data_IF_481791341353
#
_entry.id   IF_481791341353
#
_cell.length_a   1.000
_cell.length_b   1.000
_cell.length_c   1.000
_cell.angle_alpha   90.00
_cell.angle_beta   90.00
_cell.angle_gamma   90.00
#
_symmetry.space_group_name_H-M   'P 1'
#
loop_
_entity.id
_entity.type
_entity.pdbx_description
1 polymer ?
#
# COMPACT_ATOMS: atom_id res chain seq x y z
N UNK A 1 -5.93 -1.57 11.11
CA UNK A 1 -6.87 -2.22 10.48
C UNK A 1 -6.23 -2.59 9.02
N UNK A 2 -5.99 -1.26 8.08
CA UNK A 2 -5.35 -1.07 6.93
C UNK A 2 -3.88 -2.06 6.95
N UNK A 3 -3.39 -2.04 8.16
CA UNK A 3 -2.01 -3.00 7.69
C UNK A 3 -1.95 -4.57 7.68
N UNK A 4 -3.22 -4.53 8.46
CA UNK A 4 -3.55 -6.00 8.53
C UNK A 4 -4.29 -6.41 7.28
N UNK A 5 -5.20 -5.76 6.75
CA UNK A 5 -5.85 -6.54 5.16
C UNK A 5 -4.78 -6.19 4.58
N UNK A 6 -3.48 -5.11 4.31
CA UNK A 6 -2.38 -5.07 3.41
C UNK A 6 -1.52 -6.28 3.55
N UNK A 7 -1.09 -6.97 4.52
CA UNK A 7 -0.57 -7.79 4.55
C UNK A 7 -1.23 -9.35 4.20
N UNK A 8 -2.54 -8.96 4.71
CA UNK A 8 -3.34 -10.38 3.38
C UNK A 8 -3.05 -10.61 2.47
N UNK A 9 -3.00 -9.44 1.91
CA UNK A 9 -3.86 -9.05 0.62
C UNK A 9 -2.66 -9.26 -0.54
N UNK A 10 -1.67 -8.71 0.26
CA UNK A 10 -0.01 -8.81 -0.45
C UNK A 10 0.65 -10.37 -0.14
N UNK A 11 0.34 -11.13 0.64
CA UNK A 11 0.67 -12.19 0.76
C UNK A 11 0.67 -12.71 -0.36
N UNK A 12 1.85 -13.96 -0.07
CA UNK A 12 1.73 -14.93 -1.43
C UNK A 12 0.63 -16.01 -1.41
N UNK A 13 -0.12 -16.96 -2.49
CA UNK A 13 -0.80 -17.42 -1.88
C UNK A 13 -2.46 -17.07 -2.39
N UNK A 14 -3.33 -17.28 -2.14
CA UNK A 14 -4.74 -17.14 -2.31
C UNK A 14 -5.53 -16.27 -0.58
N UNK A 15 -5.43 -15.10 -0.74
CA UNK A 15 -5.69 -14.01 0.30
C UNK A 15 -7.42 -14.56 0.30
N UNK A 16 -7.73 -14.86 1.81
CA UNK A 16 -9.18 -14.67 2.11
C UNK A 16 -9.57 -13.78 3.42
N UNK A 17 -10.90 -13.33 3.09
CA UNK A 17 -11.07 -12.31 4.17
C UNK A 17 -12.83 -12.77 4.70
N UNK A 18 -13.00 -12.49 5.58
CA UNK A 18 -14.25 -12.97 6.24
C UNK A 18 -15.39 -11.75 5.68
N UNK A 19 -16.43 -11.83 5.28
CA UNK A 19 -17.20 -11.17 5.25
C UNK A 19 -17.68 -10.17 6.13
N UNK A 20 -17.15 -8.59 5.88
CA UNK A 20 -16.98 -7.32 6.76
C UNK A 20 -15.82 -7.22 7.53
N UNK A 21 -15.04 -8.00 6.90
CA UNK A 21 -13.50 -7.40 7.59
C UNK A 21 -13.04 -6.43 6.93
N UNK A 22 -13.61 -6.17 5.32
CA UNK A 22 -13.16 -4.87 4.64
C UNK A 22 -13.70 -3.65 5.23
N UNK A 23 -14.70 -3.81 6.44
CA UNK A 23 -15.55 -2.71 6.65
C UNK A 23 -15.18 -2.61 8.38
N UNK A 24 -14.33 -3.57 8.86
CA UNK A 24 -14.08 -3.84 9.84
C UNK A 24 -15.17 -4.04 11.15
N UNK A 25 -15.85 -5.22 10.79
CA UNK A 25 -17.00 -5.76 11.51
C UNK A 25 -16.08 -6.06 12.54
N UNK A 26 -17.27 -6.09 13.68
CA UNK A 26 -16.42 -6.81 14.61
C UNK A 26 -17.69 -8.32 15.43
N UNK A 27 -17.16 -9.08 15.68
CA UNK A 27 -18.18 -10.09 16.80
C UNK A 27 -18.03 -9.79 18.03
N UNK A 28 -17.81 -8.46 18.72
CA UNK A 28 -18.25 -7.94 19.99
C UNK A 28 -16.89 -9.39 21.34
N UNK A 29 -16.02 -9.83 20.42
CA UNK A 29 -15.02 -10.86 21.17
C UNK A 29 -15.30 -12.23 20.86
N UNK A 30 -16.50 -12.86 20.33
CA UNK A 30 -16.82 -13.83 19.70
C UNK A 30 -16.27 -14.68 19.27
N UNK A 31 -15.01 -15.68 19.63
CA UNK A 31 -14.62 -16.45 18.11
C UNK A 31 -15.12 -17.05 17.52
N UNK A 32 -16.66 -17.63 17.58
CA UNK A 32 -17.53 -18.68 17.22
C UNK A 32 -19.23 -17.94 16.54
N UNK A 33 -19.26 -17.10 15.68
CA UNK A 33 -20.68 -17.12 15.62
C UNK A 33 -21.60 -17.97 14.80
N UNK A 34 -21.21 -19.24 15.09
CA UNK A 34 -21.73 -20.12 14.01
C UNK A 34 -23.25 -20.58 15.00
N UNK A 35 -24.23 -20.38 13.47
CA UNK A 35 -25.62 -20.93 13.89
C UNK A 35 -26.41 -19.90 14.71
N UNK A 36 -25.53 -18.40 15.04
CA UNK A 36 -26.34 -17.38 15.47
C UNK A 36 -26.94 -16.28 14.40
N UNK A 37 -28.35 -16.30 14.30
CA UNK A 37 -28.89 -15.29 13.63
C UNK A 37 -28.91 -13.70 14.61
N UNK A 38 -28.56 -13.18 14.43
CA UNK A 38 -28.14 -12.11 14.95
C UNK A 38 -27.36 -11.19 14.85
N UNK A 39 -27.66 -9.67 15.69
CA UNK A 39 -26.34 -8.68 15.32
C UNK A 39 -25.37 -8.88 15.30
N UNK A 40 -24.87 -9.81 16.40
CA UNK A 40 -23.39 -10.46 16.17
C UNK A 40 -22.81 -10.29 15.05
N UNK A 41 -23.63 -11.56 13.85
CA UNK A 41 -23.29 -12.18 12.87
C UNK A 41 -23.47 -11.33 11.86
N UNK A 42 -24.46 -10.79 11.56
CA UNK A 42 -24.97 -9.74 10.57
C UNK A 42 -24.15 -8.74 10.04
N UNK A 43 -24.33 -8.35 8.76
CA UNK A 43 -23.37 -6.83 8.40
C UNK A 43 -24.11 -5.79 8.62
N UNK A 44 -23.65 -4.92 9.17
CA UNK A 44 -24.14 -3.68 9.05
C UNK A 44 -23.43 -2.63 7.54
N UNK A 45 -24.59 -2.44 6.85
CA UNK A 45 -24.09 -1.83 5.72
C UNK A 45 -24.24 -0.14 6.06
N UNK A 46 -24.59 0.51 7.40
CA UNK A 46 -24.63 1.79 7.43
C UNK A 46 -23.09 2.25 8.08
N UNK A 47 -22.03 2.55 7.45
CA UNK A 47 -20.85 2.63 7.71
C UNK A 47 -20.82 4.06 7.73
N UNK A 48 -19.84 4.46 8.62
CA UNK A 48 -19.03 5.30 9.17
C UNK A 48 -18.11 5.83 8.47
N UNK A 49 -17.24 7.40 8.25
CA UNK A 49 -16.19 7.59 7.55
C UNK A 49 -14.79 6.37 7.18
N UNK A 50 -15.19 6.35 8.64
CA UNK A 50 -13.29 5.07 8.89
C UNK A 50 -13.75 4.04 8.14
N UNK A 51 -15.40 3.28 8.45
CA UNK A 51 -15.44 2.00 7.70
C UNK A 51 -15.81 1.99 6.11
N UNK A 52 -16.18 3.30 5.73
CA UNK A 52 -16.29 3.83 4.32
C UNK A 52 -14.69 3.73 3.54
N UNK A 53 -13.54 4.50 4.05
CA UNK A 53 -12.16 4.21 3.90
C UNK A 53 -11.20 3.33 4.04
N UNK A 54 -11.72 2.03 4.89
CA UNK A 54 -11.35 0.56 4.83
C UNK A 54 -11.60 -0.09 3.70
N UNK A 55 -12.96 0.09 3.65
CA UNK A 55 -13.72 -0.48 1.80
C UNK A 55 -12.77 0.02 0.95
N UNK A 56 -12.67 1.30 0.63
CA UNK A 56 -11.75 1.90 -0.44
C UNK A 56 -10.32 1.49 -0.01
N UNK A 57 -10.01 1.26 0.65
CA UNK A 57 -8.54 0.64 0.74
C UNK A 57 -8.53 -0.94 0.46
N UNK A 58 -9.09 -1.40 0.65
CA UNK A 58 -9.69 -3.09 0.22
C UNK A 58 -9.33 -3.03 -0.92
N UNK A 59 -10.44 -2.41 -1.46
CA UNK A 59 -10.55 -2.08 -3.00
C UNK A 59 -9.75 -2.06 -3.97
N UNK A 60 -8.87 -0.94 -3.07
CA UNK A 60 -7.26 -0.53 -3.90
C UNK A 60 -6.06 -1.42 -3.83
N UNK A 61 -6.31 -2.52 -2.85
CA UNK A 61 -5.13 -3.00 -2.40
C UNK A 61 -5.49 -4.85 -3.83
N UNK A 62 -7.37 -4.99 -3.55
CA UNK A 62 -7.35 -5.55 -4.62
C UNK A 62 -7.00 -5.57 -5.83
N UNK A 63 -7.55 -4.38 -6.18
CA UNK A 63 -7.11 -3.96 -7.91
C UNK A 63 -5.30 -3.80 -8.18
N UNK A 64 -4.89 -3.35 -6.78
CA UNK A 64 -3.03 -3.55 -7.21
C UNK A 64 -2.64 -4.88 -7.53
N UNK A 65 -3.15 -5.60 -6.28
CA UNK A 65 -2.80 -7.23 -6.48
C UNK A 65 -3.53 -8.29 -7.83
N UNK A 66 -4.81 -7.47 -8.43
CA UNK A 66 -4.91 -7.68 -9.79
C UNK A 66 -4.30 -7.15 -10.74
N UNK A 67 -3.58 -5.76 -10.39
CA UNK A 67 -3.02 -5.23 -12.01
C UNK A 67 -1.51 -5.82 -11.82
N UNK A 68 -0.93 -6.12 -10.82
CA UNK A 68 0.45 -6.80 -10.10
C UNK A 68 0.90 -7.84 -10.52
N UNK A 69 1.01 -8.81 -11.51
CA UNK A 69 1.04 -10.40 -10.93
C UNK A 69 2.42 -10.93 -10.12
N UNK A 70 3.05 -9.98 -9.82
CA UNK A 70 4.06 -9.97 -8.62
C UNK A 70 3.71 -10.23 -7.33
N UNK A 71 1.98 -9.68 -6.80
CA UNK A 71 1.36 -9.59 -5.91
C UNK A 71 1.03 -11.09 -6.05
N UNK A 72 0.79 -11.60 -7.02
CA UNK A 72 -0.35 -12.97 -7.01
C UNK A 72 0.58 -14.20 -7.34
N UNK A 73 1.46 -14.29 -7.07
CA UNK A 73 2.71 -15.51 -7.72
C UNK A 73 1.62 -16.96 -8.12
N UNK A 74 2.00 -17.63 -8.81
CA UNK A 74 1.32 -18.65 -9.44
C UNK A 74 2.18 -20.19 -9.40
N UNK A 75 3.66 -19.85 -8.17
CA UNK A 75 4.19 -20.94 -7.59
C UNK A 75 5.03 -20.18 -7.11
N UNK A 76 5.33 -21.19 -5.85
CA UNK A 76 6.02 -20.63 -4.31
C UNK A 76 7.77 -20.27 -4.86
N UNK A 77 7.87 -18.99 -4.15
CA UNK A 77 9.51 -18.51 -4.14
C UNK A 77 10.23 -19.60 -3.85
N UNK A 78 11.38 -19.79 -4.08
CA UNK A 78 12.48 -20.43 -3.71
C UNK A 78 13.23 -19.63 -2.80
N UNK A 79 13.65 -17.99 -2.83
CA UNK A 79 14.31 -17.24 -2.49
C UNK A 79 15.89 -17.80 -3.06
N UNK A 80 15.62 -18.30 -4.83
CA UNK A 80 17.25 -18.09 -5.01
C UNK A 80 17.37 -17.31 -5.89
N UNK A 81 18.39 -16.86 -6.61
CA UNK A 81 18.28 -15.86 -8.00
C UNK A 81 18.30 -16.40 -9.31
N UNK A 82 17.29 -16.39 -9.47
CA UNK A 82 17.09 -16.79 -11.14
C UNK A 82 17.91 -16.45 -12.24
N UNK A 83 18.38 -17.76 -13.23
CA UNK A 83 19.46 -17.45 -14.12
C UNK A 83 18.87 -15.91 -14.78
N UNK A 84 19.65 -15.35 -15.26
CA UNK A 84 19.75 -13.85 -15.54
C UNK A 84 19.32 -12.48 -15.16
N UNK A 85 18.63 -12.76 -13.44
CA UNK A 85 18.28 -12.00 -12.80
C UNK A 85 19.16 -11.72 -11.71
N UNK A 86 19.30 -10.31 -11.11
CA UNK A 86 20.29 -10.01 -10.18
C UNK A 86 19.70 -10.01 -8.87
N UNK A 87 18.50 -10.11 -8.42
CA UNK A 87 17.95 -10.61 -6.90
C UNK A 87 16.99 -11.76 -7.36
N UNK A 88 16.93 -12.24 -5.56
CA UNK A 88 16.55 -13.42 -5.75
C UNK A 88 14.59 -13.45 -5.82
N UNK A 89 14.06 -14.82 -6.28
CA UNK A 89 12.95 -14.29 -6.70
C UNK A 89 12.10 -13.98 -5.57
N UNK A 90 12.59 -13.93 -4.41
CA UNK A 90 11.66 -13.59 -2.76
C UNK A 90 13.11 -13.55 -2.31
N UNK A 91 13.28 -12.13 -1.07
CA UNK A 91 14.34 -11.98 -0.70
C UNK A 91 13.55 -11.00 0.68
N UNK A 92 13.95 -11.09 2.05
CA UNK A 92 13.73 -10.51 2.93
C UNK A 92 14.96 -9.25 3.36
N UNK A 93 14.77 -8.74 3.97
CA UNK A 93 15.54 -7.05 4.53
C UNK A 93 15.18 -6.99 5.63
N UNK A 94 16.39 -6.36 6.72
CA UNK A 94 16.19 -5.28 7.72
C UNK A 94 16.21 -3.69 7.35
N UNK A 95 15.99 -3.39 8.37
CA UNK A 95 15.41 -1.54 8.50
C UNK A 95 16.90 -1.22 7.24
N UNK A 96 18.02 -1.37 8.27
CA UNK A 96 19.43 -1.53 7.02
C UNK A 96 19.67 -1.86 5.71
N UNK A 97 18.79 -2.58 5.02
CA UNK A 97 18.60 -3.05 3.78
C UNK A 97 19.67 -4.48 3.97
N UNK A 98 20.37 -4.88 5.23
CA UNK A 98 20.73 -6.15 5.56
C UNK A 98 19.93 -7.32 5.11
N UNK A 99 20.33 -8.26 4.79
CA UNK A 99 19.51 -9.47 4.46
C UNK A 99 18.69 -9.86 6.18
N UNK A 100 17.51 -10.53 5.52
CA UNK A 100 17.61 -11.55 6.95
C UNK A 100 17.86 -12.52 7.02
N UNK A 101 18.56 -12.83 8.19
CA UNK A 101 19.72 -13.89 8.82
C UNK A 101 18.60 -14.98 9.99
N UNK A 102 19.11 -16.00 10.19
CA UNK A 102 18.29 -16.92 11.41
C UNK A 102 18.37 -16.05 12.74
N UNK A 103 19.37 -14.99 12.99
CA UNK A 103 19.73 -14.50 14.41
C UNK A 103 18.70 -12.94 14.29
N UNK A 104 18.22 -12.51 12.85
CA UNK A 104 17.45 -11.41 12.35
C UNK A 104 16.01 -11.52 13.16
N UNK A 105 15.57 -13.30 12.63
CA UNK A 105 14.28 -13.35 12.52
C UNK A 105 13.93 -13.50 14.05
N UNK A 106 15.30 -14.14 14.63
CA UNK A 106 14.60 -14.78 16.32
C UNK A 106 14.97 -13.34 17.19
N UNK A 107 15.43 -12.28 17.10
CA UNK A 107 15.81 -10.91 17.57
C UNK A 107 14.49 -10.39 17.99
N UNK A 108 14.16 -10.57 19.27
CA UNK A 108 13.02 -10.19 19.40
C UNK A 108 12.67 -8.40 19.21
N UNK A 109 14.04 -7.43 19.00
CA UNK A 109 13.74 -6.32 18.57
C UNK A 109 13.39 -5.62 17.26
N UNK A 110 13.88 -6.52 16.14
CA UNK A 110 13.08 -6.89 15.07
C UNK A 110 11.58 -6.36 15.34
N UNK A 111 11.70 -5.17 14.54
CA UNK A 111 10.41 -4.41 14.25
C UNK A 111 10.02 -3.81 12.83
N UNK A 112 11.38 -4.06 12.04
CA UNK A 112 10.56 -3.67 10.34
C UNK A 112 11.04 -4.64 9.75
N UNK A 113 10.69 -5.02 8.39
CA UNK A 113 10.86 -6.39 8.20
C UNK A 113 10.70 -5.56 6.22
N UNK A 114 11.08 -6.44 5.63
CA UNK A 114 11.12 -5.89 4.07
C UNK A 114 11.30 -6.85 3.22
N UNK A 115 10.18 -6.77 2.51
CA UNK A 115 9.85 -8.44 1.47
C UNK A 115 10.01 -7.54 0.34
N UNK A 116 10.78 -8.33 -0.13
CA UNK A 116 11.08 -7.56 -2.11
C UNK A 116 10.53 -9.24 -2.64
N UNK A 117 9.98 -9.04 -4.05
CA UNK A 117 9.60 -9.96 -4.58
C UNK A 117 10.11 -9.28 -5.84
N UNK A 118 11.41 -10.40 -6.71
CA UNK A 118 11.00 -9.92 -8.05
C UNK A 118 10.15 -10.37 -9.21
N UNK A 119 9.62 -9.43 -9.98
CA UNK A 119 8.30 -8.94 -10.70
C UNK A 119 8.85 -10.04 -12.40
N UNK A 120 10.18 -10.50 -12.45
CA UNK A 120 10.80 -10.65 -13.58
C UNK A 120 10.43 -12.05 -14.15
N UNK A 121 9.57 -13.23 -13.55
CA UNK A 121 9.03 -13.87 -13.98
C UNK A 121 7.31 -13.90 -14.40
N UNK A 122 6.78 -13.01 -14.41
CA UNK A 122 5.68 -12.01 -14.92
C UNK A 122 5.31 -11.28 -15.76
N UNK A 123 6.73 -10.76 -16.01
CA UNK A 123 6.97 -9.54 -16.81
C UNK A 123 6.58 -8.59 -16.34
N UNK A 124 6.60 -8.14 -15.30
CA UNK A 124 6.21 -6.81 -14.33
C UNK A 124 7.52 -6.34 -13.63
N UNK A 125 6.92 -5.52 -12.64
CA UNK A 125 7.87 -4.62 -11.81
C UNK A 125 8.17 -5.82 -10.70
N UNK A 126 9.04 -5.43 -10.07
CA UNK A 126 9.70 -5.74 -9.13
C UNK A 126 9.00 -5.12 -7.47
N UNK A 127 8.24 -5.07 -6.40
CA UNK A 127 7.48 -5.33 -5.73
C UNK A 127 7.87 -5.43 -4.29
N UNK A 128 8.44 -3.99 -3.38
CA UNK A 128 9.07 -3.88 -2.16
C UNK A 128 7.91 -3.73 -1.20
N UNK A 129 7.55 -4.47 -0.21
CA UNK A 129 6.68 -4.25 0.93
C UNK A 129 7.58 -3.91 2.31
N UNK A 130 7.32 -2.57 2.66
CA UNK A 130 8.06 -2.22 3.87
C UNK A 130 7.04 -2.26 5.22
N UNK A 131 7.29 -3.11 6.45
CA UNK A 131 6.26 -2.92 7.46
C UNK A 131 7.47 -2.87 8.42
N UNK A 132 6.63 -1.19 9.03
CA UNK A 132 7.09 -0.75 10.28
C UNK A 132 5.84 -1.28 11.67
N UNK A 133 6.76 -2.24 12.45
CA UNK A 133 6.05 -2.74 13.47
C UNK A 133 5.94 -2.02 14.97
N UNK A 134 6.71 -1.44 15.11
CA UNK A 134 7.48 -0.61 16.14
C UNK A 134 6.47 0.37 16.45
N UNK A 135 6.42 1.04 17.57
CA UNK A 135 5.17 2.43 17.84
C UNK A 135 6.26 3.68 17.56
N UNK A 136 7.11 3.49 16.77
CA UNK A 136 7.67 4.93 16.74
C UNK A 136 8.20 4.94 15.38
N UNK A 137 8.40 5.92 14.92
CA UNK A 137 8.94 6.05 13.83
C UNK A 137 10.60 5.39 13.58
N UNK A 138 10.84 5.06 12.35
CA UNK A 138 11.91 4.64 11.95
C UNK A 138 12.40 4.64 10.71
N UNK A 139 13.83 5.17 10.80
CA UNK A 139 14.48 4.93 9.53
C UNK A 139 14.94 4.40 8.56
N UNK A 140 14.93 4.17 7.24
CA UNK A 140 14.68 2.59 6.54
C UNK A 140 15.15 3.00 5.22
N UNK A 141 16.71 2.06 5.15
CA UNK A 141 17.35 2.07 3.75
C UNK A 141 16.13 0.84 2.78
N UNK A 142 16.41 1.31 1.72
CA UNK A 142 15.22 0.63 0.55
C UNK A 142 16.42 -0.53 0.02
N UNK A 143 16.20 -1.60 -0.17
CA UNK A 143 17.10 -2.43 -0.76
C UNK A 143 17.34 -2.25 -2.33
N UNK A 144 18.39 -3.11 -2.41
CA UNK A 144 18.67 -2.98 -4.32
C UNK A 144 17.44 -3.66 -5.33
N UNK A 145 17.01 -3.30 -5.92
CA UNK A 145 16.27 -3.93 -7.32
C UNK A 145 16.97 -4.46 -8.31
N UNK A 146 16.51 -4.48 -9.19
CA UNK A 146 17.31 -4.46 -10.67
C UNK A 146 17.72 -3.49 -11.15
N UNK A 147 18.05 -2.29 -10.72
CA UNK A 147 18.70 -1.19 -11.44
C UNK A 147 17.98 0.08 -11.49
N UNK A 148 16.50 -0.14 -10.84
CA UNK A 148 15.77 1.09 -10.97
C UNK A 148 15.29 1.73 -9.30
N UNK A 149 14.52 2.90 -10.03
CA UNK A 149 14.45 3.05 -9.08
C UNK A 149 12.93 2.65 -8.41
N UNK A 150 12.51 3.23 -7.17
CA UNK A 150 11.48 2.53 -6.31
C UNK A 150 9.91 3.59 -5.94
N UNK A 151 9.18 2.93 -6.85
CA UNK A 151 8.13 4.49 -6.74
C UNK A 151 7.54 3.99 -6.22
N UNK A 152 6.48 4.96 -4.88
CA UNK A 152 5.55 4.41 -3.68
C UNK A 152 4.30 4.20 -4.28
N UNK A 153 3.61 3.27 -3.98
CA UNK A 153 2.26 2.69 -4.94
C UNK A 153 1.51 3.22 -3.81
N UNK A 154 2.11 3.01 -2.44
CA UNK A 154 0.91 3.02 -1.62
C UNK A 154 1.22 2.87 0.47
N UNK A 155 0.54 3.65 0.88
CA UNK A 155 1.58 4.07 2.67
C UNK A 155 -0.01 4.00 3.13
N UNK A 156 -0.09 3.18 4.64
CA UNK A 156 -1.18 2.91 5.06
C UNK A 156 -1.51 3.79 5.76
N UNK A 157 -0.57 5.05 6.19
CA UNK A 157 -1.02 6.54 7.01
C UNK A 157 -1.62 7.32 6.00
N UNK A 158 -1.68 7.48 4.76
CA UNK A 158 -2.26 8.32 4.18
C UNK A 158 -4.10 8.80 4.51
N UNK A 159 -3.91 10.00 4.51
CA UNK A 159 -5.31 10.26 5.40
C UNK A 159 -6.68 9.95 4.46
N UNK A 160 -6.61 9.80 3.29
CA UNK A 160 -7.53 9.60 2.36
C UNK A 160 -7.32 8.32 1.63
N UNK A 161 -8.18 7.56 1.33
CA UNK A 161 -8.03 6.49 0.28
C UNK A 161 -7.60 6.79 -1.09
N UNK A 162 -7.20 6.40 -1.34
CA UNK A 162 -6.69 6.54 -2.92
C UNK A 162 -8.27 6.45 -3.74
N UNK A 163 -8.47 7.13 -4.95
CA UNK A 163 -9.86 7.39 -5.70
C UNK A 163 -9.81 6.00 -6.21
N UNK A 164 -10.73 5.37 -6.62
CA UNK A 164 -10.81 3.72 -7.45
C UNK A 164 -10.95 3.86 -8.51
N UNK A 165 -10.65 4.83 -9.24
CA UNK A 165 -10.61 5.42 -10.89
C UNK A 165 -8.93 6.13 -10.80
N UNK A 166 -8.51 6.75 -9.89
CA UNK A 166 -7.16 7.20 -10.30
C UNK A 166 -5.90 5.76 -11.20
N UNK A 167 -5.91 6.17 -12.30
CA UNK A 167 -4.40 5.00 -12.99
C UNK A 167 -3.54 5.53 -11.72
N UNK A 168 -2.60 4.57 -11.69
CA UNK A 168 -1.38 4.31 -10.77
C UNK A 168 -0.42 5.01 -10.61
N UNK A 169 -0.15 6.04 -11.91
CA UNK A 169 0.35 7.13 -11.71
C UNK A 169 -0.49 8.00 -11.18
N UNK A 170 -1.08 8.28 -10.23
CA UNK A 170 -1.54 9.02 -9.53
C UNK A 170 -1.85 8.69 -7.64
N UNK A 171 -0.91 7.70 -7.80
CA UNK A 171 -0.83 7.24 -6.51
C UNK A 171 0.17 8.65 -5.38
N UNK A 172 -1.07 9.34 -5.11
CA UNK A 172 -0.34 11.01 -4.59
C UNK A 172 1.06 10.75 -3.27
N UNK A 173 2.12 11.33 -3.77
CA UNK A 173 3.02 11.82 -3.08
C UNK A 173 2.74 12.72 -1.81
N UNK A 174 2.86 12.45 -0.91
CA UNK A 174 2.98 13.40 0.06
C UNK A 174 4.49 13.41 0.94
N UNK A 175 5.01 14.52 0.05
CA UNK A 175 6.60 14.69 0.78
C UNK A 175 5.97 15.53 1.80
N UNK A 176 5.79 15.33 3.26
CA UNK A 176 5.42 15.72 4.28
C UNK A 176 6.57 16.25 4.79
N UNK A 177 6.78 17.70 5.11
CA UNK A 177 7.72 18.77 5.75
C UNK A 177 7.32 18.68 7.06
N UNK A 178 8.31 18.75 7.73
CA UNK A 178 7.88 18.41 9.34
C UNK A 178 6.93 19.75 9.96
N UNK A 179 6.27 19.95 9.08
CA UNK A 179 5.72 21.80 9.63
C UNK A 179 4.24 21.55 9.20
N UNK A 180 3.68 20.41 8.43
CA UNK A 180 2.39 20.37 7.48
C UNK A 180 1.58 19.66 8.71
N UNK A 181 -0.06 20.92 9.31
CA UNK A 181 -0.81 20.03 9.67
C UNK A 181 -1.60 19.58 9.18
N UNK A 182 -2.45 18.59 9.52
CA UNK A 182 -3.47 17.99 8.97
C UNK A 182 -4.56 18.60 7.73
N UNK A 183 -4.45 18.91 6.71
CA UNK A 183 -5.55 19.50 5.95
C UNK A 183 -6.50 18.87 5.79
N UNK A 184 -7.89 19.49 6.37
CA UNK A 184 -9.00 18.97 6.29
C UNK A 184 -9.49 18.96 4.67
N UNK A 185 -9.70 17.56 4.55
CA UNK A 185 -11.02 17.96 3.22
C UNK A 185 -11.79 17.15 2.80
N UNK A 186 -12.55 18.41 2.35
CA UNK A 186 -14.31 18.59 2.21
C UNK A 186 -14.03 17.94 0.78
N UNK A 187 -15.16 16.75 0.74
CA UNK A 187 -15.19 15.80 -0.68
C UNK A 187 -17.07 16.49 -0.72
N UNK A 188 -17.39 16.86 -1.74
CA UNK A 188 -18.54 17.37 -2.09
C UNK A 188 -19.24 16.61 -3.20
N UNK A 189 -20.27 15.94 -2.59
CA UNK A 189 -21.10 14.87 -3.70
C UNK A 189 -22.64 15.66 -4.15
N UNK A 190 -22.89 14.82 -5.28
CA UNK A 190 -24.00 15.00 -5.91
C UNK A 190 -25.23 14.11 -5.23
N UNK A 191 -26.56 14.78 -5.48
CA UNK A 191 -27.87 14.39 -5.08
C UNK A 191 -27.52 12.58 -5.31
N UNK A 192 -26.92 11.91 -6.10
CA UNK A 192 -26.61 10.59 -6.68
C UNK A 192 -25.48 9.68 -5.68
N UNK A 193 -25.04 10.70 -4.88
CA UNK A 193 -24.04 10.40 -4.27
C UNK A 193 -22.23 10.37 -4.79
N UNK A 194 -22.14 10.52 -6.07
CA UNK A 194 -21.30 10.91 -6.58
C UNK A 194 -20.47 12.00 -6.22
N UNK A 195 -19.29 11.58 -6.48
CA UNK A 195 -18.00 12.72 -5.68
C UNK A 195 -18.35 14.08 -7.27
N UNK A 196 -18.22 14.86 -6.66
CA UNK A 196 -18.34 15.93 -7.51
C UNK A 196 -16.87 17.10 -7.37
N UNK A 197 -16.47 16.92 -6.49
CA UNK A 197 -15.39 17.87 -6.09
C UNK A 197 -14.10 17.47 -4.97
N UNK A 198 -13.17 17.50 -5.29
CA UNK A 198 -12.41 17.32 -3.78
C UNK A 198 -11.86 18.56 -3.31
N UNK A 199 -12.09 19.07 -2.38
CA UNK A 199 -11.24 20.46 -1.75
C UNK A 199 -10.69 20.08 -0.70
N UNK A 200 -9.18 20.42 -0.37
CA UNK A 200 -8.36 20.56 0.48
C UNK A 200 -8.70 21.80 1.37
N UNK A 201 -8.84 21.99 2.37
CA UNK A 201 -8.58 23.20 3.03
C UNK A 201 -7.78 23.32 4.20
N UNK A 202 -6.33 23.82 3.60
CA UNK A 202 -5.60 24.53 4.74
C UNK A 202 -5.43 25.84 5.12
N UNK A 203 -5.46 25.57 6.77
CA UNK A 203 -5.72 27.12 6.87
C UNK A 203 -6.55 28.29 6.89
N UNK A 204 -7.77 27.79 6.31
CA UNK A 204 -8.85 28.89 6.28
C UNK A 204 -8.62 29.11 4.98
N UNK A 205 -8.01 29.03 4.11
CA UNK A 205 -7.83 29.52 2.23
C UNK A 205 -8.15 28.28 1.28
N UNK A 206 -9.19 28.61 0.70
CA UNK A 206 -9.17 27.50 -0.40
C UNK A 206 -8.09 27.26 -1.35
N UNK A 207 -7.64 26.32 -1.56
CA UNK A 207 -6.34 25.77 -2.20
C UNK A 207 -7.24 25.26 -3.39
N UNK A 208 -7.34 25.40 -4.64
CA UNK A 208 -7.03 25.49 -6.02
C UNK A 208 -6.39 24.25 -6.28
N UNK A 209 -6.66 22.29 -6.18
CA UNK A 209 -6.24 21.66 -6.42
C UNK A 209 -5.78 21.37 -8.00
N UNK A 210 -5.28 22.74 -8.81
CA UNK A 210 -4.89 22.59 -9.74
C UNK A 210 -3.97 23.11 -10.28
N UNK A 211 -2.70 22.74 -9.77
CA UNK A 211 -1.06 23.50 -10.29
C UNK A 211 -0.42 22.30 -9.47
N UNK A 212 0.54 21.33 -10.29
CA UNK A 212 1.83 21.00 -9.97
C UNK A 212 1.69 18.86 -9.31
N UNK A 213 1.17 18.16 -10.61
CA UNK A 213 1.54 16.71 -10.63
C UNK A 213 2.48 16.20 -11.04
N UNK A 214 3.76 17.16 -10.78
CA UNK A 214 5.26 16.91 -11.40
C UNK A 214 6.19 16.64 -11.06
N UNK A 215 6.13 16.25 -9.41
CA UNK A 215 7.34 16.29 -8.34
C UNK A 215 6.91 14.54 -7.90
N UNK A 216 7.11 13.31 -9.20
CA UNK A 216 7.23 12.16 -8.94
C UNK A 216 8.69 12.16 -8.16
N UNK A 217 8.70 11.77 -6.48
CA UNK A 217 9.88 11.66 -5.84
C UNK A 217 10.17 9.62 -5.90
N UNK A 218 11.08 9.75 -6.76
CA UNK A 218 11.49 8.21 -6.95
C UNK A 218 12.55 8.26 -5.84
N UNK A 219 12.42 7.52 -5.12
CA UNK A 219 13.44 6.87 -4.26
C UNK A 219 14.62 5.89 -4.63
N UNK A 220 15.42 6.23 -4.49
CA UNK A 220 16.77 5.33 -4.75
C UNK A 220 16.84 3.62 -4.62
N UNK A 221 17.54 3.05 -5.02
CA UNK A 221 17.59 1.81 -3.85
C UNK A 221 19.04 2.62 -2.93
N UNK A 222 19.08 1.96 -1.77
CA UNK A 222 20.12 2.78 -0.76
C UNK A 222 19.70 3.79 -0.30
N UNK A 223 18.61 4.48 -0.78
CA UNK A 223 17.98 5.79 0.13
C UNK A 223 17.55 5.34 1.25
N UNK A 224 17.89 6.48 1.84
CA UNK A 224 16.86 6.25 3.55
C UNK A 224 15.48 7.02 3.82
N UNK A 225 14.38 6.09 3.57
CA UNK A 225 13.28 6.74 3.95
C UNK A 225 12.52 6.85 5.37
N UNK A 226 12.21 7.66 5.74
CA UNK A 226 11.59 7.73 6.97
C UNK A 226 10.11 7.20 6.84
N UNK A 227 10.32 5.39 8.07
CA UNK A 227 8.27 5.27 8.20
C UNK A 227 7.89 5.88 9.57
N UNK A 228 6.34 6.14 9.25
CA UNK A 228 5.38 6.09 10.76
C UNK A 228 5.33 4.54 11.43
N UNK A 229 5.27 5.15 12.78
CA UNK A 229 5.03 4.13 14.09
C UNK A 229 3.84 2.75 13.30
N UNK A 230 3.84 1.57 13.27
CA UNK A 230 2.68 0.95 12.99
C UNK A 230 2.61 1.18 11.37
N UNK A 231 3.60 1.38 10.16
CA UNK A 231 2.72 1.74 9.05
C UNK A 231 3.32 0.45 8.08
N UNK A 232 2.89 0.49 7.11
CA UNK A 232 3.35 -0.52 5.92
C UNK A 232 3.23 0.52 4.31
N UNK A 233 4.35 0.37 3.45
CA UNK A 233 4.42 0.95 2.68
C UNK A 233 4.44 -0.08 1.52
N UNK A 234 4.37 0.05 0.05
CA UNK A 234 4.29 -0.41 -1.26
C UNK A 234 4.79 0.13 -2.28
N UNK A 235 6.13 -0.35 -2.78
CA UNK A 235 7.17 0.16 -3.59
C UNK A 235 6.57 -0.76 -5.08
N UNK A 236 6.83 -0.04 -6.36
CA UNK A 236 6.99 -1.03 -7.16
C UNK A 236 8.26 -0.07 -8.06
N UNK A 237 9.45 -1.07 -8.64
CA UNK A 237 10.70 -0.92 -9.32
C UNK A 237 10.35 -0.94 -11.14
N UNK A 238 10.47 0.27 -11.76
CA UNK A 238 10.28 0.23 -13.06
C UNK A 238 10.09 1.59 -13.19
N UNK A 239 9.44 1.82 -14.91
CA UNK A 239 9.10 3.07 -15.58
C UNK A 239 7.92 3.45 -14.92
N UNK A 240 7.24 4.95 -14.60
CA UNK A 240 6.53 5.05 -14.04
C UNK A 240 5.24 4.83 -15.27
N UNK A 241 4.21 4.08 -14.74
CA UNK A 241 3.00 3.47 -15.63
C UNK A 241 2.47 4.49 -16.34
N UNK A 242 3.05 5.57 -16.72
CA UNK A 242 2.50 6.81 -17.62
C UNK A 242 2.87 6.79 -19.50
N UNK A 243 4.27 5.10 -19.23
CA UNK A 243 4.67 5.29 -20.77
C UNK A 243 3.73 3.94 -20.96
N UNK A 244 3.18 3.12 -20.35
CA UNK A 244 2.65 1.65 -21.01
C UNK A 244 1.12 1.92 -21.37
N UNK A 245 1.14 3.20 -21.85
CA UNK A 245 -0.95 2.84 -22.33
C UNK A 245 -0.42 3.67 -23.80
N UNK A 246 -0.29 2.66 -24.92
CA UNK A 246 0.00 2.96 -26.22
C UNK A 246 -1.41 3.27 -26.51
N UNK A 247 -1.35 4.89 -26.75
CA UNK A 247 -2.56 5.77 -28.01
C UNK A 247 -2.88 6.61 -27.10
N UNK A 248 -2.67 7.51 -26.68
CA UNK A 248 -2.76 8.71 -25.98
C UNK A 248 -2.34 9.79 -27.24
N UNK A 249 -2.31 9.86 -28.58
CA UNK A 249 -1.51 10.59 -28.91
C UNK A 249 -3.03 11.44 -29.10
N UNK A 250 -2.60 12.24 -29.20
CA UNK A 250 -3.64 13.68 -29.60
C UNK A 250 -4.70 13.93 -30.60
N UNK A 251 -6.07 14.41 -29.93
CA UNK A 251 -7.01 14.48 -30.71
C UNK A 251 -7.51 16.18 -30.24
#
# INVERSE_FOLDING_TARGET
MRNLLATVLLSAGTPMLVAGDEMGRTQQGNNNCYCQDSVLSWVDWNLEVWQRDLVATTRFLIHLRHTHPVARPSRFATGQVLDGDTIADLAWYRADAAPMDGDSWHDPHTRVVQMLRSGRLWNDDDMLVVINGALDQVDVVLPEGRGTDWHLAWDSTWAVPQPHTAPFSQARRVSRSPQDTPADVIIETDDAGEVKDVKTVANGSEVHAAESLTDCHQDRPGDTTMLEALSLRVYFSGEPLETLIPGAEAH
#
